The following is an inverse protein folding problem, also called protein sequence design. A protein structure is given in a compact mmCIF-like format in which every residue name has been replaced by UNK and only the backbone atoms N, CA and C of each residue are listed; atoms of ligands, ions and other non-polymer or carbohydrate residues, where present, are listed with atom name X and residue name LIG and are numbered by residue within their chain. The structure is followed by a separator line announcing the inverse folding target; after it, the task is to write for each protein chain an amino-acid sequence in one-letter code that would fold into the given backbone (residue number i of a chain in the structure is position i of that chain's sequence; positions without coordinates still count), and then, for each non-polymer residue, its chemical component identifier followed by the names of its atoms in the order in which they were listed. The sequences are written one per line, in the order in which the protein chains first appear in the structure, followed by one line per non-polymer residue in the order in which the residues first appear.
data_IF_793626194675
#
_entry.id   IF_793626194675
#
_cell.length_a   1.000
_cell.length_b   1.000
_cell.length_c   1.000
_cell.angle_alpha   90.00
_cell.angle_beta   90.00
_cell.angle_gamma   90.00
#
_symmetry.space_group_name_H-M   'P 1'
#
loop_
_entity.id
_entity.type
_entity.pdbx_description
1 polymer ?
#
# COMPACT_ATOMS: atom_id res chain seq x y z
N UNK A 1 69.06 28.72 -49.78
CA UNK A 1 67.84 28.19 -50.25
C UNK A 1 66.80 28.22 -49.13
N UNK A 2 66.07 29.29 -48.74
CA UNK A 2 65.47 28.74 -47.08
C UNK A 2 64.29 27.86 -47.56
N UNK A 3 63.43 27.16 -47.11
CA UNK A 3 61.91 26.74 -46.78
C UNK A 3 61.48 26.87 -46.18
N UNK A 4 60.62 27.79 -46.08
CA UNK A 4 59.57 27.81 -44.48
C UNK A 4 59.16 26.74 -44.44
N UNK A 5 58.67 26.11 -43.45
CA UNK A 5 57.47 25.54 -43.12
C UNK A 5 56.88 26.40 -42.25
N UNK A 6 55.59 26.30 -42.74
CA UNK A 6 54.06 27.09 -41.94
C UNK A 6 53.24 25.87 -41.11
N UNK A 7 53.81 26.13 -39.90
CA UNK A 7 52.58 25.27 -39.01
C UNK A 7 51.60 25.25 -38.71
N UNK A 8 50.14 25.14 -39.56
CA UNK A 8 49.02 25.40 -39.04
C UNK A 8 48.51 24.76 -37.35
N UNK A 9 48.30 25.62 -36.21
CA UNK A 9 47.73 25.38 -35.51
C UNK A 9 46.60 25.36 -35.12
N UNK A 10 45.59 23.76 -35.46
CA UNK A 10 44.43 24.11 -35.34
C UNK A 10 44.15 24.12 -33.59
N UNK A 11 43.21 25.00 -33.28
CA UNK A 11 42.91 25.57 -32.03
C UNK A 11 41.08 24.71 -32.16
N UNK A 12 41.58 23.70 -30.86
CA UNK A 12 39.84 23.08 -30.29
C UNK A 12 39.60 23.56 -29.82
N UNK A 13 38.66 24.41 -29.83
CA UNK A 13 37.35 25.09 -28.84
C UNK A 13 36.71 24.01 -28.28
N UNK A 14 36.77 23.62 -26.94
CA UNK A 14 36.16 22.79 -26.35
C UNK A 14 35.19 23.47 -25.40
N UNK A 15 33.65 23.49 -26.22
CA UNK A 15 32.80 23.91 -25.37
C UNK A 15 32.36 23.18 -24.35
N UNK A 16 31.84 23.97 -23.12
CA UNK A 16 31.47 22.97 -21.92
C UNK A 16 29.52 22.73 -22.21
N UNK A 17 30.09 20.93 -21.77
CA UNK A 17 28.71 20.64 -22.16
C UNK A 17 27.83 20.95 -21.29
N UNK A 18 26.94 21.33 -21.18
CA UNK A 18 25.96 21.53 -20.14
C UNK A 18 25.21 20.23 -19.58
N UNK A 19 25.50 19.74 -18.62
CA UNK A 19 24.49 18.45 -17.90
C UNK A 19 23.64 18.69 -17.50
N UNK A 20 22.26 19.01 -18.03
CA UNK A 20 20.91 19.16 -17.72
C UNK A 20 20.81 17.96 -17.08
N UNK A 21 21.17 17.75 -15.22
CA UNK A 21 20.99 16.53 -14.46
C UNK A 21 19.12 17.25 -14.40
N UNK A 22 18.42 16.36 -15.12
CA UNK A 22 16.68 15.96 -15.15
C UNK A 22 16.80 15.39 -13.74
N UNK A 23 16.41 16.24 -13.03
CA UNK A 23 15.85 15.90 -11.32
C UNK A 23 14.82 16.51 -11.00
N UNK A 24 13.47 16.62 -11.28
CA UNK A 24 12.33 16.61 -10.51
C UNK A 24 11.20 16.19 -11.70
N UNK A 25 10.67 14.89 -11.58
CA UNK A 25 10.10 14.17 -11.67
C UNK A 25 8.52 14.98 -10.96
N UNK A 26 8.05 15.85 -11.79
CA UNK A 26 6.64 16.17 -11.15
C UNK A 26 6.14 14.59 -11.58
N UNK A 27 5.92 14.18 -9.74
CA UNK A 27 4.71 12.98 -9.79
C UNK A 27 3.52 13.69 -10.85
N UNK A 28 2.91 13.74 -11.65
CA UNK A 28 2.04 13.61 -12.35
C UNK A 28 0.94 12.99 -12.00
N UNK A 29 -0.12 13.84 -11.04
CA UNK A 29 -1.26 13.30 -10.58
C UNK A 29 -2.00 12.83 -11.90
N UNK A 30 -1.57 12.06 -12.86
CA UNK A 30 -2.68 11.23 -13.43
C UNK A 30 -3.90 10.70 -12.65
N UNK A 31 -5.30 10.76 -12.96
CA UNK A 31 -5.89 10.27 -12.55
C UNK A 31 -5.95 8.88 -12.24
N UNK A 32 -5.77 8.58 -10.72
CA UNK A 32 -5.78 6.79 -10.07
C UNK A 32 -6.56 6.47 -11.52
N UNK A 33 -6.70 5.53 -12.25
CA UNK A 33 -7.50 4.67 -12.75
C UNK A 33 -8.69 4.01 -12.19
N UNK A 34 -9.64 4.33 -11.81
CA UNK A 34 -10.85 4.37 -10.79
C UNK A 34 -10.69 2.52 -10.23
N UNK A 35 -10.21 2.15 -9.51
CA UNK A 35 -10.30 0.31 -9.37
C UNK A 35 -11.20 -0.33 -9.41
N UNK A 36 -11.31 -1.03 -10.53
CA UNK A 36 -12.16 -2.00 -10.77
C UNK A 36 -12.65 -2.47 -9.22
N UNK A 37 -14.05 -1.99 -9.05
CA UNK A 37 -14.70 -2.65 -8.29
C UNK A 37 -15.13 -3.77 -7.81
N UNK A 38 -14.38 -4.66 -7.75
CA UNK A 38 -14.95 -6.02 -7.33
C UNK A 38 -15.46 -6.27 -6.42
N UNK A 39 -16.14 -7.37 -6.54
CA UNK A 39 -17.35 -7.52 -5.32
C UNK A 39 -16.81 -9.30 -4.79
N UNK A 40 -16.10 -8.60 -3.55
CA UNK A 40 -15.80 -9.48 -2.64
C UNK A 40 -16.27 -10.09 -1.75
N UNK A 41 -16.24 -12.00 -1.27
CA UNK A 41 -17.36 -12.06 0.38
C UNK A 41 -17.42 -11.39 1.25
N UNK A 42 -16.49 -10.43 1.35
CA UNK A 42 -16.05 -9.57 2.52
C UNK A 42 -16.95 -7.73 2.37
N UNK A 43 -17.63 -7.92 1.12
CA UNK A 43 -17.65 -6.71 0.69
C UNK A 43 -17.29 -5.81 -0.76
N UNK A 44 -17.17 -4.70 -0.89
CA UNK A 44 -16.57 -3.63 -2.25
C UNK A 44 -15.30 -2.61 -2.00
N UNK A 45 -14.68 -2.11 -2.32
CA UNK A 45 -14.08 -1.03 -2.48
C UNK A 45 -15.59 -0.15 -2.57
N UNK A 46 -15.12 0.84 -1.84
CA UNK A 46 -15.69 2.09 -0.97
C UNK A 46 -15.28 3.06 -2.03
N UNK A 47 -16.41 4.71 -1.88
CA UNK A 47 -16.06 5.92 -2.63
C UNK A 47 -16.08 6.78 -1.06
N UNK A 48 -14.36 7.12 -1.09
CA UNK A 48 -13.73 7.71 0.05
C UNK A 48 -15.04 9.12 0.27
N UNK A 49 -15.94 9.43 -1.05
CA UNK A 49 -16.80 10.54 -0.31
C UNK A 49 -18.19 10.00 0.20
N UNK A 50 -18.49 8.57 -0.08
CA UNK A 50 -19.45 7.91 0.92
C UNK A 50 -19.18 7.42 2.78
N UNK A 51 -17.77 7.35 2.47
CA UNK A 51 -17.12 6.88 4.09
C UNK A 51 -17.89 8.21 5.00
N UNK A 52 -18.61 7.65 5.96
CA UNK A 52 -19.15 8.50 6.89
C UNK A 52 -18.93 8.35 8.27
N UNK A 53 -18.12 7.10 8.48
CA UNK A 53 -17.30 6.89 10.00
C UNK A 53 -15.86 6.25 9.40
N UNK A 54 -14.88 6.77 10.24
CA UNK A 54 -13.45 6.53 10.38
C UNK A 54 -13.17 5.30 11.70
N UNK A 55 -12.60 4.58 11.13
CA UNK A 55 -12.08 3.44 12.34
C UNK A 55 -10.94 3.56 12.21
N UNK A 56 -10.38 3.98 13.33
CA UNK A 56 -8.76 3.55 13.30
C UNK A 56 -8.17 2.40 14.20
N UNK A 57 -7.11 2.14 13.26
CA UNK A 57 -6.26 0.52 13.97
C UNK A 57 -5.26 0.68 14.09
N UNK A 58 -4.44 0.42 15.14
CA UNK A 58 -3.00 0.97 15.56
C UNK A 58 -2.43 -0.64 15.16
N UNK A 59 -1.26 -0.62 14.65
CA UNK A 59 -0.73 -1.75 14.42
C UNK A 59 0.76 -1.61 14.99
N UNK A 60 1.69 -2.54 15.67
CA UNK A 60 2.69 -2.74 16.74
C UNK A 60 3.11 -4.01 16.65
N UNK A 61 4.63 -3.78 16.81
CA UNK A 61 5.59 -4.74 17.08
C UNK A 61 5.36 -5.80 17.24
N UNK A 62 4.38 -5.80 18.22
CA UNK A 62 3.67 -7.11 19.49
C UNK A 62 3.05 -7.85 18.67
N UNK A 63 2.80 -7.63 17.12
CA UNK A 63 2.07 -8.12 16.00
C UNK A 63 0.69 -8.21 16.67
N UNK A 64 0.39 -6.95 16.80
CA UNK A 64 -1.26 -7.26 17.21
C UNK A 64 -2.27 -5.32 16.56
N UNK A 65 -3.07 -5.81 16.29
CA UNK A 65 -4.08 -4.23 15.40
C UNK A 65 -4.91 -3.88 17.37
N UNK A 66 -5.28 -2.89 16.96
CA UNK A 66 -5.42 -2.25 17.94
C UNK A 66 -6.70 -1.59 17.59
N UNK A 67 -8.27 -1.20 17.48
CA UNK A 67 -8.66 -2.64 18.79
C UNK A 67 -8.59 -4.14 17.36
N UNK A 68 -8.72 -5.02 18.10
CA UNK A 68 -8.74 -6.12 17.37
C UNK A 68 -10.01 -6.96 16.73
N UNK A 69 -10.95 -6.03 17.84
CA UNK A 69 -12.28 -6.70 16.80
C UNK A 69 -13.12 -4.72 16.80
N UNK A 70 -13.66 -5.14 15.52
CA UNK A 70 -14.64 -4.13 15.02
C UNK A 70 -16.26 -4.34 14.74
N UNK A 71 -17.19 -3.42 14.45
CA UNK A 71 -18.26 -3.63 14.33
C UNK A 71 -18.56 -2.30 13.41
N UNK A 72 -19.53 -2.97 12.26
CA UNK A 72 -19.50 -2.31 11.51
C UNK A 72 -21.13 -2.77 10.90
N UNK A 73 -21.94 -1.99 10.22
CA UNK A 73 -23.61 -2.39 9.97
C UNK A 73 -23.27 -2.44 8.27
N UNK A 74 -24.33 -3.64 7.99
CA UNK A 74 -24.62 -4.03 6.90
C UNK A 74 -24.74 -2.46 6.01
N UNK A 75 -24.41 -2.33 4.58
CA UNK A 75 -24.11 -1.12 3.38
C UNK A 75 -23.75 -0.15 3.86
N UNK A 76 -22.58 -0.30 5.28
CA UNK A 76 -22.02 1.31 5.63
C UNK A 76 -20.70 1.35 5.14
N UNK A 77 -20.43 2.16 4.44
CA UNK A 77 -18.53 2.51 4.14
C UNK A 77 -18.04 3.02 4.62
N UNK A 78 -17.34 2.23 5.67
CA UNK A 78 -16.02 3.14 6.36
C UNK A 78 -14.68 3.36 6.09
N UNK A 79 -14.07 4.76 6.14
CA UNK A 79 -12.60 4.57 6.26
C UNK A 79 -11.78 3.74 7.56
N UNK A 80 -11.51 2.46 6.98
CA UNK A 80 -10.28 1.89 8.00
C UNK A 80 -9.11 3.03 7.61
N UNK A 81 -8.89 3.62 8.98
CA UNK A 81 -7.36 4.09 8.96
C UNK A 81 -6.38 3.02 9.63
N UNK A 82 -5.10 3.08 8.97
CA UNK A 82 -4.19 1.99 9.96
C UNK A 82 -2.99 2.93 9.93
N UNK A 83 -2.54 2.87 11.18
CA UNK A 83 -1.49 3.98 11.60
C UNK A 83 -0.17 2.51 12.26
N UNK A 84 0.75 2.48 11.80
CA UNK A 84 1.72 2.04 11.96
C UNK A 84 2.53 2.38 13.31
N UNK A 85 2.99 1.89 14.50
CA UNK A 85 3.10 2.75 15.91
C UNK A 85 4.36 1.90 16.34
N UNK A 86 4.90 0.77 15.22
CA UNK A 86 6.05 -0.09 15.05
C UNK A 86 6.98 0.67 14.52
N UNK A 87 8.42 -0.02 14.39
CA UNK A 87 9.67 0.19 13.93
C UNK A 87 9.82 -0.74 12.45
N UNK A 88 8.99 -1.85 12.53
CA UNK A 88 9.31 -2.83 11.01
C UNK A 88 7.45 -2.36 10.66
N UNK A 89 7.86 -2.79 9.23
CA UNK A 89 6.97 -3.19 8.21
C UNK A 89 5.30 -3.56 8.58
N UNK A 90 4.97 -3.18 8.63
CA UNK A 90 3.22 -3.83 8.72
C UNK A 90 2.02 -3.84 7.36
N UNK A 91 1.23 -4.53 7.38
CA UNK A 91 0.07 -4.37 6.43
C UNK A 91 -1.42 -4.73 7.35
N UNK A 92 -2.45 -4.17 6.41
CA UNK A 92 -3.89 -4.81 6.47
C UNK A 92 -4.30 -5.53 5.71
N UNK A 93 -4.54 -6.76 5.52
CA UNK A 93 -5.47 -6.89 4.53
C UNK A 93 -6.82 -7.66 4.52
N UNK A 94 -8.14 -7.51 4.36
CA UNK A 94 -9.38 -7.81 4.73
C UNK A 94 -9.36 -9.09 3.75
N UNK A 95 -10.09 -9.84 4.18
CA UNK A 95 -10.93 -11.68 4.51
C UNK A 95 -11.37 -12.43 4.87
N UNK A 96 -11.90 -13.14 3.97
CA UNK A 96 -12.42 -14.29 4.90
C UNK A 96 -11.54 -15.11 5.67
N UNK A 97 -11.14 -15.59 6.65
CA UNK A 97 -10.24 -16.68 7.51
C UNK A 97 -9.51 -17.50 6.31
N UNK A 98 -10.32 -18.25 5.22
CA UNK A 98 -9.36 -19.01 4.29
C UNK A 98 -9.21 -18.45 3.03
N UNK A 99 -9.35 -17.31 2.42
CA UNK A 99 -8.80 -16.27 1.77
C UNK A 99 -7.37 -15.95 2.42
N UNK A 100 -7.15 -15.36 3.73
CA UNK A 100 -5.97 -14.63 4.62
C UNK A 100 -5.11 -16.01 4.65
N UNK A 101 -5.88 -17.08 4.93
CA UNK A 101 -4.91 -18.07 5.22
C UNK A 101 -3.82 -18.57 3.57
N UNK A 102 -4.79 -18.58 2.75
CA UNK A 102 -4.42 -18.71 1.06
C UNK A 102 -3.36 -18.06 0.97
N UNK A 103 -3.51 -16.60 1.17
CA UNK A 103 -2.80 -15.67 0.95
C UNK A 103 -1.41 -15.02 1.86
N UNK A 104 -1.51 -15.91 3.04
CA UNK A 104 0.01 -16.25 3.72
C UNK A 104 0.53 -16.99 3.63
N UNK A 105 -0.16 -18.26 3.62
CA UNK A 105 0.72 -19.12 2.27
C UNK A 105 1.43 -18.84 1.09
N UNK A 106 0.93 -17.79 0.20
CA UNK A 106 1.63 -17.52 -0.98
C UNK A 106 2.62 -16.78 -0.79
N UNK A 107 2.32 -15.82 0.72
CA UNK A 107 2.97 -14.89 0.95
C UNK A 107 4.85 -15.39 1.90
N UNK A 108 4.58 -16.52 2.18
CA UNK A 108 5.61 -17.58 2.70
C UNK A 108 6.29 -17.79 1.11
N UNK A 109 5.86 -17.90 0.34
CA UNK A 109 6.60 -18.79 -0.82
C UNK A 109 7.28 -17.53 -1.78
N UNK A 110 6.47 -16.44 -1.60
CA UNK A 110 6.91 -15.51 -2.56
C UNK A 110 7.10 -14.54 -1.52
N UNK A 111 8.14 -13.84 -0.55
CA UNK A 111 8.20 -13.16 0.55
C UNK A 111 7.77 -11.22 -0.01
N UNK A 112 8.80 -11.50 -1.43
CA UNK A 112 9.03 -9.80 -1.59
C UNK A 112 7.86 -10.22 -2.98
N UNK A 113 6.72 -10.68 -3.12
CA UNK A 113 6.19 -10.33 -4.38
C UNK A 113 5.59 -9.29 -3.89
N UNK A 114 5.58 -7.96 -5.15
CA UNK A 114 4.69 -6.87 -4.58
C UNK A 114 3.06 -7.09 -5.59
N UNK A 115 2.41 -6.44 -4.60
CA UNK A 115 0.82 -6.62 -4.79
C UNK A 115 0.14 -5.57 -4.15
N UNK A 116 -0.81 -5.07 -4.90
CA UNK A 116 -1.79 -3.55 -4.13
C UNK A 116 -3.12 -4.41 -4.51
N UNK A 117 -4.07 -4.26 -3.50
CA UNK A 117 -5.91 -4.50 -3.73
C UNK A 117 -6.01 -3.76 -3.02
N UNK A 118 -7.95 -3.49 -3.34
CA UNK A 118 -8.54 -1.95 -2.91
C UNK A 118 -8.83 -2.24 -1.41
N UNK A 119 -8.49 -3.71 -1.37
CA UNK A 119 -8.66 -4.15 0.89
C UNK A 119 -7.56 -4.67 1.25
N UNK A 120 -6.32 -3.83 0.73
CA UNK A 120 -5.23 -3.77 1.67
C UNK A 120 -4.40 -2.40 1.34
N UNK A 121 -3.19 -2.60 2.73
CA UNK A 121 -2.54 -1.60 2.93
C UNK A 121 -1.29 -1.65 3.44
N UNK A 122 -0.23 -1.58 2.89
CA UNK A 122 1.53 -1.53 3.34
C UNK A 122 1.22 -0.61 4.32
N UNK A 123 1.42 -0.21 5.26
CA UNK A 123 2.31 0.57 6.11
C UNK A 123 3.54 0.91 6.91
N UNK A 124 4.42 1.74 6.08
CA UNK A 124 6.07 2.00 6.74
C UNK A 124 5.96 2.52 8.42
N UNK A 125 6.65 1.60 8.99
CA UNK A 125 7.21 2.45 10.68
C UNK A 125 6.88 4.10 10.56
N UNK A 126 5.86 4.44 11.85
CA UNK A 126 5.40 5.97 11.73
C UNK A 126 4.62 6.56 10.43
N UNK A 127 4.06 5.69 9.79
CA UNK A 127 3.00 6.11 8.66
C UNK A 127 1.49 5.63 8.95
N UNK A 128 0.94 6.14 8.47
CA UNK A 128 -0.95 5.53 8.22
C UNK A 128 -1.24 5.60 6.74
N UNK A 129 -2.08 4.67 6.57
CA UNK A 129 -2.82 4.04 5.07
C UNK A 129 -4.22 4.11 5.72
N UNK A 130 -5.10 4.45 4.54
CA UNK A 130 -6.38 4.51 4.53
C UNK A 130 -6.62 3.11 3.63
N UNK A 131 -7.86 2.67 3.80
CA UNK A 131 -8.85 1.90 3.36
C UNK A 131 -9.98 2.08 3.26
N UNK A 132 -11.07 2.21 2.35
CA UNK A 132 -12.03 2.60 2.04
C UNK A 132 -12.92 1.54 1.63
N UNK A 133 -13.73 1.03 2.40
CA UNK A 133 -14.68 -0.46 2.14
C UNK A 133 -15.71 -0.31 2.23
N UNK A 134 -16.66 -0.68 1.51
CA UNK A 134 -18.47 -1.06 1.79
C UNK A 134 -18.30 -2.17 2.67
N UNK A 135 -19.33 -2.56 3.66
CA UNK A 135 -19.55 -3.86 4.07
C UNK A 135 -21.25 -3.99 3.44
N UNK A 136 -21.27 -4.49 2.59
CA UNK A 136 -22.24 -4.70 2.07
C UNK A 136 -22.64 -6.33 1.83
N UNK A 137 -21.85 -6.89 2.68
CA UNK A 137 -22.37 -8.63 3.11
C UNK A 137 -22.09 -8.43 5.05
N UNK A 138 -23.77 -9.06 5.22
CA UNK A 138 -23.42 -9.56 6.78
C UNK A 138 -22.42 -10.73 7.18
N UNK A 139 -21.82 -11.09 7.85
CA UNK A 139 -21.30 -11.77 8.64
C UNK A 139 -19.87 -11.53 9.65
N UNK A 140 -19.20 -12.66 9.78
CA UNK A 140 -17.95 -12.35 10.61
C UNK A 140 -16.39 -12.01 9.29
N UNK A 141 -16.19 -11.71 9.19
CA UNK A 141 -14.54 -11.49 8.61
C UNK A 141 -13.45 -11.09 8.97
N UNK A 142 -12.44 -11.48 8.72
CA UNK A 142 -11.35 -11.10 9.58
C UNK A 142 -10.43 -10.15 8.63
N UNK A 143 -9.26 -9.18 9.49
CA UNK A 143 -8.50 -8.55 8.86
C UNK A 143 -6.73 -8.81 9.63
N UNK A 144 -6.04 -8.63 8.36
CA UNK A 144 -4.77 -9.35 9.21
C UNK A 144 -3.46 -9.05 8.42
N UNK A 145 -2.62 -8.90 9.06
CA UNK A 145 -1.13 -8.62 8.77
C UNK A 145 -0.23 -10.11 7.64
N UNK A 146 -0.12 -10.02 7.01
CA UNK A 146 0.00 -11.16 5.61
C UNK A 146 1.51 -11.45 5.72
N UNK A 147 2.94 -10.39 6.14
CA UNK A 147 3.85 -10.37 6.11
C UNK A 147 4.44 -11.57 6.60
N UNK A 148 5.45 -12.22 6.39
CA UNK A 148 6.18 -13.60 6.80
C UNK A 148 6.66 -12.93 8.18
N UNK A 149 5.69 -14.40 9.56
CA UNK A 149 6.04 -14.58 10.71
C UNK A 149 5.08 -13.37 11.36
N UNK A 150 4.84 -12.56 10.42
CA UNK A 150 3.80 -11.76 11.79
C UNK A 150 2.19 -12.54 11.93
N UNK A 151 1.59 -13.23 10.31
CA UNK A 151 0.48 -13.75 11.13
C UNK A 151 0.74 -15.26 11.28
N UNK A 152 1.26 -15.47 11.56
CA UNK A 152 1.73 -16.70 12.37
C UNK A 152 1.98 -16.49 14.08
N UNK A 153 2.36 -15.35 14.06
CA UNK A 153 2.54 -14.47 15.40
C UNK A 153 0.98 -14.11 16.02
N UNK A 154 0.05 -13.93 15.25
CA UNK A 154 -1.22 -14.15 15.65
C UNK A 154 -1.94 -12.27 15.41
N UNK A 155 -1.14 -11.44 14.03
CA UNK A 155 -1.46 -10.61 13.74
C UNK A 155 -2.41 -10.09 12.87
N UNK A 156 -3.68 -10.51 13.72
CA UNK A 156 -5.07 -10.58 13.03
C UNK A 156 -5.97 -10.06 13.97
N UNK A 157 -7.36 -9.60 13.37
CA UNK A 157 -8.48 -8.95 14.06
C UNK A 157 -9.83 -9.65 13.04
N UNK A 158 -10.93 -9.51 13.75
CA UNK A 158 -12.50 -9.63 13.52
C UNK A 158 -13.37 -8.50 13.01
N UNK A 159 -13.90 -8.85 12.26
CA UNK A 159 -15.11 -7.62 11.64
C UNK A 159 -16.09 -8.28 11.60
N UNK A 160 -17.10 -7.99 12.56
CA UNK A 160 -18.31 -8.50 12.59
C UNK A 160 -19.24 -7.18 11.69
N UNK A 161 -20.49 -7.61 10.90
CA UNK A 161 -20.60 -6.72 10.27
C UNK A 161 -22.44 -7.30 10.33
N UNK A 162 -23.33 -6.36 10.92
CA UNK A 162 -24.44 -7.06 11.43
C UNK A 162 -25.27 -6.15 10.88
N UNK A 163 -26.48 -6.42 10.86
CA UNK A 163 -27.88 -5.82 10.04
C UNK A 163 -27.71 -4.32 10.12
#
# INVERSE_FOLDING_TARGET
MNTFALLLATALLAGPAAVFAHGSGAHDDAPKAAAVKEQKPWGIAGDASAARRTITLDMSDNMRFTPERISVRRGETVRLRVANKGQVMHEIVLGTPASLDEHAQMMLKFPTMEHGEPYMAHVSPGQSGDLVWNFNREGSFDFACLIPGHYQAGMRGTITVTQ
#
